data_IF_773970239864
#
_entry.id   IF_773970239864
#
_cell.length_a   1.000
_cell.length_b   1.000
_cell.length_c   1.000
_cell.angle_alpha   90.00
_cell.angle_beta   90.00
_cell.angle_gamma   90.00
#
_symmetry.space_group_name_H-M   'P 1'
#
loop_
_entity.id
_entity.type
_entity.pdbx_description
1 polymer ?
#
# COMPACT_ATOMS: atom_id res chain seq x y z
N UNK A 1 3.90 17.95 -7.26
CA UNK A 1 4.77 17.55 -7.05
C UNK A 1 5.91 17.22 -8.24
N UNK A 2 6.65 18.33 -7.56
CA UNK A 2 8.30 18.08 -8.34
C UNK A 2 8.42 16.58 -8.79
N UNK A 3 8.68 16.22 -8.04
CA UNK A 3 9.46 14.44 -8.44
C UNK A 3 8.70 14.10 -8.82
N UNK A 4 7.14 13.76 -9.11
CA UNK A 4 6.09 12.78 -9.54
C UNK A 4 6.40 12.13 -11.41
N UNK A 5 7.26 12.98 -11.87
CA UNK A 5 7.61 12.49 -13.37
C UNK A 5 9.13 11.66 -13.28
N UNK A 6 9.87 11.95 -12.20
CA UNK A 6 11.12 11.54 -12.31
C UNK A 6 11.14 10.22 -11.14
N UNK A 7 10.55 9.68 -10.58
CA UNK A 7 10.68 8.35 -9.65
C UNK A 7 9.09 7.98 -9.73
N UNK A 8 8.98 6.89 -8.97
CA UNK A 8 8.13 6.35 -9.07
C UNK A 8 7.97 6.53 -7.29
N UNK A 9 6.99 7.32 -7.21
CA UNK A 9 7.12 7.70 -5.39
C UNK A 9 6.02 6.64 -4.67
N UNK A 10 6.73 6.23 -3.95
CA UNK A 10 5.89 4.61 -2.91
C UNK A 10 6.14 5.03 -1.53
N UNK A 11 5.42 4.36 -0.83
CA UNK A 11 5.78 4.39 0.59
C UNK A 11 6.24 2.96 1.20
N UNK A 12 6.39 2.72 2.70
CA UNK A 12 6.01 1.57 3.16
C UNK A 12 4.38 1.07 3.76
N UNK A 13 4.02 0.62 3.13
CA UNK A 13 2.63 0.13 3.85
C UNK A 13 2.89 -0.98 5.26
N UNK A 14 1.71 -1.45 5.47
CA UNK A 14 1.55 -1.92 6.82
C UNK A 14 1.33 -3.72 6.56
N UNK A 15 2.38 -4.43 6.67
CA UNK A 15 2.31 -5.85 6.12
C UNK A 15 1.59 -6.19 7.21
N UNK A 16 1.13 -6.60 8.23
CA UNK A 16 0.76 -6.97 9.40
C UNK A 16 -1.12 -7.02 9.42
N UNK A 17 -1.53 -5.88 8.22
CA UNK A 17 -2.63 -5.33 8.71
C UNK A 17 -3.74 -6.07 6.87
N UNK A 18 -2.52 -6.77 6.06
CA UNK A 18 -3.12 -7.41 4.62
C UNK A 18 -4.23 -8.53 5.19
N UNK A 19 -5.31 -8.54 4.81
CA UNK A 19 -6.29 -9.21 4.72
C UNK A 19 -7.12 -10.03 3.28
N UNK A 20 -7.09 -11.21 3.56
CA UNK A 20 -7.66 -12.20 2.01
C UNK A 20 -9.45 -11.22 1.78
N UNK A 21 -9.60 -11.42 0.37
CA UNK A 21 -10.70 -11.05 0.36
C UNK A 21 -12.18 -11.69 1.19
N UNK A 22 -13.20 -10.62 1.43
CA UNK A 22 -14.04 -11.61 2.42
C UNK A 22 -14.09 -11.02 3.78
N UNK A 23 -12.73 -10.56 3.72
CA UNK A 23 -12.65 -10.49 5.47
C UNK A 23 -13.24 -8.98 5.94
N UNK A 24 -13.89 -8.96 6.86
CA UNK A 24 -14.81 -7.56 7.24
C UNK A 24 -13.82 -6.94 7.99
N UNK A 25 -13.77 -5.05 7.31
CA UNK A 25 -13.34 -3.92 7.81
C UNK A 25 -13.80 -3.48 8.59
N UNK A 26 -12.94 -3.16 9.62
CA UNK A 26 -14.04 -2.18 10.90
C UNK A 26 -13.67 -0.98 10.73
N UNK A 27 -14.44 0.02 10.59
CA UNK A 27 -14.70 1.37 10.64
C UNK A 27 -13.26 1.95 11.26
N UNK A 28 -12.45 2.59 11.20
CA UNK A 28 -10.99 3.11 11.70
C UNK A 28 -11.92 4.14 12.90
N UNK A 29 -11.10 4.44 14.14
CA UNK A 29 -11.29 5.44 14.80
C UNK A 29 -10.12 6.00 14.90
N UNK A 30 -9.60 7.45 14.81
CA UNK A 30 -8.84 8.29 15.35
C UNK A 30 -8.83 9.68 15.16
N UNK A 31 -7.64 10.53 15.45
CA UNK A 31 -7.51 12.01 15.59
C UNK A 31 -7.89 12.61 14.39
N UNK A 32 -8.76 13.72 14.06
CA UNK A 32 -9.33 14.59 12.76
C UNK A 32 -8.93 16.43 13.10
N UNK A 33 -8.36 16.48 11.90
CA UNK A 33 -7.94 17.94 11.93
C UNK A 33 -9.42 19.27 13.06
N UNK A 34 -10.31 18.34 12.66
CA UNK A 34 -11.34 19.30 12.79
C UNK A 34 -12.25 19.04 14.50
N UNK A 35 -11.54 17.85 15.10
CA UNK A 35 -12.09 17.24 16.36
C UNK A 35 -10.53 16.62 17.06
N UNK A 36 -10.55 17.86 18.22
CA UNK A 36 -9.93 17.33 19.52
C UNK A 36 -9.99 15.76 20.10
N UNK A 37 -10.88 14.80 19.29
CA UNK A 37 -11.17 13.84 19.97
C UNK A 37 -11.14 12.49 18.75
N UNK A 38 -10.57 11.53 19.91
CA UNK A 38 -10.66 10.29 18.37
C UNK A 38 -11.92 9.56 18.44
N UNK A 39 -12.46 9.87 17.04
CA UNK A 39 -13.66 9.74 16.57
C UNK A 39 -13.65 8.77 15.39
N UNK A 40 -15.12 7.85 15.03
CA UNK A 40 -15.25 7.10 13.74
C UNK A 40 -14.48 7.84 12.37
N UNK A 41 -13.88 7.81 11.59
CA UNK A 41 -13.69 8.60 10.06
C UNK A 41 -14.65 8.65 9.65
N UNK A 42 -15.21 10.08 9.14
CA UNK A 42 -15.82 10.54 8.41
C UNK A 42 -16.21 10.03 6.79
N UNK A 43 -14.72 9.77 6.10
CA UNK A 43 -13.92 9.95 4.90
C UNK A 43 -13.86 8.73 5.21
N UNK A 44 -14.09 7.51 5.26
CA UNK A 44 -13.93 6.17 4.62
C UNK A 44 -13.97 5.79 3.21
N UNK A 45 -13.01 5.65 2.77
CA UNK A 45 -12.62 5.06 0.98
C UNK A 45 -12.17 4.13 1.09
N UNK A 46 -12.30 3.85 -0.37
CA UNK A 46 -11.54 2.49 -1.35
C UNK A 46 -10.89 3.36 -2.13
N UNK A 47 -9.93 2.47 -2.83
CA UNK A 47 -8.30 3.13 -3.56
C UNK A 47 -8.45 1.37 -4.13
N UNK A 48 -8.92 1.20 -5.68
CA UNK A 48 -8.45 -0.03 -6.37
C UNK A 48 -7.34 0.12 -6.75
N UNK A 49 -6.43 -0.49 -6.40
CA UNK A 49 -4.77 -1.30 -7.16
C UNK A 49 -5.10 -2.89 -7.41
N UNK A 50 -3.58 -3.01 -8.50
CA UNK A 50 -3.18 -4.20 -8.12
C UNK A 50 -1.53 -3.95 -7.37
N UNK A 51 -1.59 -5.67 -7.14
CA UNK A 51 -0.15 -5.32 -6.11
C UNK A 51 0.27 -6.94 -6.97
N UNK A 52 1.77 -7.01 -6.54
CA UNK A 52 2.07 -8.21 -7.39
C UNK A 52 3.27 -8.76 -6.24
N UNK A 53 3.22 -10.36 -6.22
CA UNK A 53 4.44 -11.06 -5.13
C UNK A 53 5.71 -10.89 -6.05
N UNK A 54 6.94 -10.64 -5.03
CA UNK A 54 8.54 -10.90 -5.42
C UNK A 54 8.60 -12.11 -5.39
N UNK A 55 9.28 -12.86 -6.39
CA UNK A 55 9.61 -14.08 -6.87
C UNK A 55 11.12 -14.07 -6.85
N UNK A 56 11.38 -15.04 -7.95
CA UNK A 56 12.30 -15.21 -8.10
C UNK A 56 13.93 -15.57 -7.54
N UNK A 57 15.02 -15.07 -7.53
CA UNK A 57 16.38 -14.78 -6.42
C UNK A 57 16.26 -13.88 -6.00
N UNK A 58 16.59 -14.18 -4.89
CA UNK A 58 16.36 -12.83 -3.34
C UNK A 58 17.66 -11.87 -3.51
N UNK A 59 17.59 -10.54 -4.02
CA UNK A 59 18.41 -10.01 -4.04
C UNK A 59 18.92 -9.51 -2.82
N UNK A 60 20.53 -9.73 -2.35
CA UNK A 60 20.93 -9.24 -0.93
C UNK A 60 20.99 -7.75 -0.96
N UNK A 61 21.17 -7.48 0.64
CA UNK A 61 21.44 -6.24 0.86
C UNK A 61 22.67 -5.16 0.64
N UNK A 62 22.52 -4.18 0.17
CA UNK A 62 22.94 -3.38 -0.61
C UNK A 62 23.50 -3.78 -2.12
N UNK A 63 22.84 -5.14 -2.79
CA UNK A 63 23.18 -5.47 -4.39
C UNK A 63 21.47 -4.65 -4.61
N UNK A 64 21.40 -4.32 -5.82
CA UNK A 64 20.40 -3.31 -6.70
C UNK A 64 19.99 -5.08 -7.70
N UNK A 65 18.93 -4.56 -7.66
CA UNK A 65 18.48 -5.29 -9.37
C UNK A 65 18.00 -4.80 -10.77
N UNK A 66 18.90 -4.65 -11.65
CA UNK A 66 18.96 -4.18 -13.26
C UNK A 66 17.29 -4.38 -13.33
N UNK A 67 17.00 -3.26 -14.36
CA UNK A 67 15.59 -2.89 -14.59
C UNK A 67 15.54 -4.09 -15.34
N UNK A 68 16.26 -5.01 -16.70
CA UNK A 68 16.14 -5.43 -17.76
C UNK A 68 16.32 -6.83 -16.93
N UNK A 69 16.52 -7.38 -15.79
CA UNK A 69 16.00 -8.21 -14.96
C UNK A 69 14.70 -8.49 -13.92
N UNK A 70 13.77 -7.09 -14.15
CA UNK A 70 13.34 -6.62 -12.79
C UNK A 70 11.83 -7.88 -13.36
N UNK A 71 11.29 -8.36 -14.40
CA UNK A 71 10.44 -9.22 -14.45
C UNK A 71 10.38 -10.35 -14.20
N UNK A 72 11.67 -10.83 -14.05
CA UNK A 72 12.51 -12.06 -13.31
C UNK A 72 11.81 -12.46 -11.52
N UNK A 73 11.94 -11.30 -11.16
CA UNK A 73 11.44 -11.11 -10.19
C UNK A 73 10.02 -11.40 -9.52
N UNK A 74 9.06 -10.70 -10.79
CA UNK A 74 7.69 -10.86 -10.64
C UNK A 74 7.16 -12.17 -10.71
N UNK A 75 6.67 -12.50 -9.10
CA UNK A 75 5.95 -14.00 -9.48
C UNK A 75 4.39 -14.04 -9.91
N UNK A 76 3.65 -13.02 -9.88
CA UNK A 76 2.31 -12.79 -10.26
C UNK A 76 1.74 -11.99 -9.03
N UNK A 77 0.62 -11.73 -9.73
CA UNK A 77 -0.54 -10.21 -9.62
C UNK A 77 -1.67 -10.50 -8.64
N UNK A 78 -2.23 -9.70 -8.15
CA UNK A 78 -3.32 -9.52 -7.09
C UNK A 78 -3.66 -8.44 -7.56
N UNK A 79 -5.37 -8.43 -7.09
CA UNK A 79 -6.21 -7.24 -7.07
C UNK A 79 -6.32 -6.88 -5.90
N UNK A 80 -6.20 -5.50 -5.32
CA UNK A 80 -5.66 -4.55 -3.80
C UNK A 80 -6.90 -3.70 -4.11
N UNK A 81 -7.18 -4.10 -2.49
CA UNK A 81 -7.85 -2.46 -2.20
C UNK A 81 -7.16 -1.97 -0.75
N UNK A 82 -6.55 -0.75 -1.00
CA UNK A 82 -6.24 -0.09 0.03
C UNK A 82 -6.79 1.06 0.61
N UNK A 83 -7.46 0.33 1.52
CA UNK A 83 -8.55 0.90 2.57
C UNK A 83 -7.87 2.33 3.15
N UNK A 84 -8.77 2.99 3.33
CA UNK A 84 -8.04 4.77 3.41
C UNK A 84 -9.32 5.17 4.24
N UNK A 85 -8.44 6.20 5.48
CA UNK A 85 -9.58 7.24 5.66
C UNK A 85 -8.84 8.36 5.67
N UNK A 86 -9.25 9.15 4.80
CA UNK A 86 -9.05 10.38 4.36
C UNK A 86 -9.02 12.06 5.32
N UNK A 87 -9.46 11.85 6.17
CA UNK A 87 -10.19 12.92 7.73
C UNK A 87 -9.05 12.41 8.63
N UNK A 88 -8.42 11.15 8.94
CA UNK A 88 -7.22 10.81 9.81
C UNK A 88 -5.94 11.15 9.51
#
# INVERSE_FOLDING_TARGET
MPNWKWLPVGYHGRASSIVVSGTPIRRPRGQTMSDNASEPTRLLDFELKMAFFVGGTATKLGEKNPVEEADQHIFGMVLMNDWSARDI
#
